data_IF_629015082107
#
_entry.id   IF_629015082107
#
_cell.length_a   1.000
_cell.length_b   1.000
_cell.length_c   1.000
_cell.angle_alpha   90.00
_cell.angle_beta   90.00
_cell.angle_gamma   90.00
#
_symmetry.space_group_name_H-M   'P 1'
#
loop_
_entity.id
_entity.type
_entity.pdbx_description
1 polymer ?
#
# COMPACT_ATOMS: atom_id res chain seq x y z
N UNK A 1 -76.68 11.59 60.86
CA UNK A 1 -76.44 11.15 60.13
C UNK A 1 -75.65 10.15 59.58
N UNK A 2 -76.79 8.85 59.21
CA UNK A 2 -76.54 7.94 58.08
C UNK A 2 -76.91 7.44 57.30
N UNK A 3 -76.58 8.00 56.21
CA UNK A 3 -76.98 7.05 54.73
C UNK A 3 -77.06 5.49 54.51
N UNK A 4 -78.16 4.92 55.20
CA UNK A 4 -78.42 3.14 54.71
C UNK A 4 -78.47 3.26 53.24
N UNK A 5 -77.28 2.72 52.22
CA UNK A 5 -77.68 2.32 51.44
C UNK A 5 -79.09 0.94 51.20
N UNK A 6 -79.99 1.61 50.55
CA UNK A 6 -81.22 0.56 50.12
C UNK A 6 -80.46 -0.68 49.15
N UNK A 7 -80.45 -1.56 49.28
CA UNK A 7 -80.33 -2.67 48.19
C UNK A 7 -81.37 -2.79 47.61
N UNK A 8 -81.32 -2.23 45.69
CA UNK A 8 -82.83 -2.09 45.12
C UNK A 8 -82.93 -4.16 45.26
N UNK A 9 -83.63 -4.69 46.01
CA UNK A 9 -84.37 -5.73 45.13
C UNK A 9 -84.49 -5.87 44.04
N UNK A 10 -83.61 -6.59 43.13
CA UNK A 10 -83.97 -7.10 41.77
C UNK A 10 -85.37 -7.85 42.64
N UNK A 11 -86.44 -8.19 41.89
CA UNK A 11 -87.44 -8.63 41.95
C UNK A 11 -87.62 -9.39 40.80
N UNK A 12 -87.37 -10.58 40.73
CA UNK A 12 -87.17 -11.44 39.83
C UNK A 12 -88.68 -11.46 38.87
N UNK A 13 -88.96 -10.56 38.58
CA UNK A 13 -90.13 -10.67 37.77
C UNK A 13 -89.94 -11.76 36.30
N UNK A 14 -90.27 -13.18 36.22
CA UNK A 14 -90.19 -13.94 35.17
C UNK A 14 -90.38 -13.52 34.07
N UNK A 15 -88.62 -13.91 33.61
CA UNK A 15 -88.24 -13.04 32.20
C UNK A 15 -89.55 -13.35 30.99
N UNK A 16 -89.61 -12.28 30.60
CA UNK A 16 -90.59 -12.20 29.35
C UNK A 16 -90.32 -13.39 28.23
N UNK A 17 -91.07 -14.27 27.75
CA UNK A 17 -90.84 -14.86 26.87
C UNK A 17 -90.33 -14.91 26.08
N UNK A 18 -89.42 -15.66 25.28
CA UNK A 18 -88.70 -15.41 23.82
C UNK A 18 -89.59 -15.57 22.72
N UNK A 19 -90.16 -15.02 22.07
CA UNK A 19 -91.13 -14.85 21.32
C UNK A 19 -90.02 -14.52 19.54
N UNK A 20 -89.10 -15.71 19.46
CA UNK A 20 -88.28 -15.92 18.22
C UNK A 20 -89.29 -16.10 16.92
N UNK A 21 -88.90 -15.58 15.67
CA UNK A 21 -89.55 -16.78 14.51
C UNK A 21 -88.76 -17.84 14.18
N UNK A 22 -89.50 -18.79 13.50
CA UNK A 22 -89.55 -20.12 13.63
C UNK A 22 -88.24 -20.40 12.96
N UNK A 23 -87.35 -21.60 13.24
CA UNK A 23 -86.07 -21.37 13.02
C UNK A 23 -85.57 -21.15 11.46
N UNK A 24 -84.88 -20.90 10.74
CA UNK A 24 -84.41 -21.34 9.15
C UNK A 24 -84.43 -22.49 8.93
N UNK A 25 -84.36 -23.27 8.23
CA UNK A 25 -84.29 -24.40 7.83
C UNK A 25 -83.10 -24.73 7.72
N UNK A 26 -82.08 -26.15 8.42
CA UNK A 26 -80.91 -26.22 8.41
C UNK A 26 -80.67 -25.77 6.75
N UNK A 27 -79.40 -25.15 6.87
CA UNK A 27 -78.37 -24.91 5.44
C UNK A 27 -77.91 -25.88 4.95
N UNK A 28 -77.41 -26.25 4.34
CA UNK A 28 -76.68 -27.71 3.53
C UNK A 28 -75.29 -28.10 4.35
N UNK A 29 -74.58 -29.15 4.66
CA UNK A 29 -73.67 -29.71 5.14
C UNK A 29 -72.41 -28.92 5.00
N UNK A 30 -72.39 -28.12 3.46
CA UNK A 30 -71.97 -27.22 2.44
C UNK A 30 -71.31 -25.92 3.12
N UNK A 31 -72.52 -25.10 2.98
CA UNK A 31 -72.84 -23.94 3.02
C UNK A 31 -72.73 -23.64 4.76
N UNK A 32 -72.72 -24.50 5.96
CA UNK A 32 -71.96 -24.82 7.27
C UNK A 32 -70.86 -24.77 7.22
N UNK A 33 -70.05 -25.66 6.46
CA UNK A 33 -68.71 -25.79 6.43
C UNK A 33 -67.64 -24.04 6.15
N UNK A 34 -68.10 -23.84 4.78
CA UNK A 34 -67.91 -22.57 4.12
C UNK A 34 -67.98 -21.18 5.27
N UNK A 35 -68.99 -21.44 6.23
CA UNK A 35 -69.35 -20.06 7.27
C UNK A 35 -68.57 -20.38 8.28
N UNK A 36 -68.67 -21.96 8.72
CA UNK A 36 -67.29 -22.00 9.73
C UNK A 36 -66.14 -21.82 10.07
N UNK A 37 -65.69 -21.78 8.52
CA UNK A 37 -64.44 -21.49 8.48
C UNK A 37 -64.20 -19.69 8.07
N UNK A 38 -64.96 -18.91 7.80
CA UNK A 38 -65.29 -17.83 8.10
C UNK A 38 -65.67 -17.38 9.15
N UNK A 39 -66.49 -17.76 9.86
CA UNK A 39 -66.82 -17.61 10.95
C UNK A 39 -66.28 -17.92 12.44
N UNK A 40 -65.20 -19.16 12.26
CA UNK A 40 -64.34 -19.60 13.04
C UNK A 40 -63.20 -18.83 13.60
N UNK A 41 -62.90 -18.22 14.73
CA UNK A 41 -61.80 -17.21 14.89
C UNK A 41 -60.33 -18.51 15.35
N UNK A 42 -59.50 -18.37 14.63
CA UNK A 42 -58.39 -18.93 14.87
C UNK A 42 -57.87 -19.23 16.64
N UNK A 43 -57.24 -20.26 17.09
CA UNK A 43 -56.62 -19.91 18.34
C UNK A 43 -55.44 -18.82 18.43
N UNK A 44 -55.66 -17.99 19.01
CA UNK A 44 -54.42 -17.03 19.50
C UNK A 44 -53.16 -17.88 20.36
N UNK A 45 -52.23 -18.40 19.50
CA UNK A 45 -50.73 -19.10 20.07
C UNK A 45 -50.12 -17.50 19.76
N UNK A 46 -49.76 -17.17 21.52
CA UNK A 46 -48.88 -16.17 21.00
C UNK A 46 -47.51 -16.42 21.63
N UNK A 47 -46.27 -15.75 21.00
CA UNK A 47 -44.76 -16.05 20.91
C UNK A 47 -44.58 -15.97 22.29
N UNK A 48 -45.07 -15.11 23.29
CA UNK A 48 -44.35 -14.83 24.46
C UNK A 48 -45.26 -15.12 25.83
N UNK A 49 -46.65 -15.10 25.54
CA UNK A 49 -46.92 -16.06 26.81
C UNK A 49 -47.88 -17.12 26.79
N UNK A 50 -47.75 -17.89 27.89
CA UNK A 50 -48.57 -19.28 27.87
C UNK A 50 -49.08 -19.48 29.21
N UNK A 51 -50.16 -18.94 29.62
CA UNK A 51 -50.54 -18.68 31.38
C UNK A 51 -51.04 -20.02 31.22
N UNK A 52 -51.60 -20.85 30.58
CA UNK A 52 -52.01 -22.14 30.93
C UNK A 52 -51.08 -23.57 30.81
N UNK A 53 -49.82 -22.84 30.63
CA UNK A 53 -48.09 -23.82 30.31
C UNK A 53 -49.00 -24.90 29.14
N UNK A 54 -49.80 -24.94 28.15
CA UNK A 54 -50.33 -25.12 27.45
C UNK A 54 -49.11 -26.03 26.44
N UNK A 55 -49.28 -27.80 26.05
CA UNK A 55 -47.66 -28.09 25.01
C UNK A 55 -48.39 -27.56 23.96
N UNK A 56 -48.00 -26.90 23.17
CA UNK A 56 -48.16 -26.64 21.48
C UNK A 56 -47.00 -26.75 20.84
N UNK A 57 -47.25 -27.71 19.46
CA UNK A 57 -46.60 -28.06 18.46
C UNK A 57 -45.54 -26.75 18.19
N UNK A 58 -44.25 -26.65 17.81
CA UNK A 58 -43.57 -25.90 17.23
C UNK A 58 -43.77 -25.39 15.78
N UNK A 59 -44.14 -25.92 14.89
CA UNK A 59 -44.94 -25.29 14.33
C UNK A 59 -45.85 -24.37 14.57
N UNK A 60 -46.82 -24.00 15.02
CA UNK A 60 -48.04 -23.40 15.42
C UNK A 60 -47.44 -22.52 15.59
N UNK A 61 -46.22 -22.28 16.34
CA UNK A 61 -45.59 -21.15 17.61
C UNK A 61 -44.73 -20.34 16.88
N UNK A 62 -44.27 -21.16 15.52
CA UNK A 62 -43.56 -20.47 14.58
C UNK A 62 -44.33 -20.01 13.73
N UNK A 63 -44.84 -20.37 13.21
CA UNK A 63 -46.35 -19.77 11.91
C UNK A 63 -47.24 -19.00 12.40
N UNK A 64 -47.24 -18.43 13.49
CA UNK A 64 -47.70 -17.35 14.56
C UNK A 64 -46.72 -16.62 14.60
N UNK A 65 -45.54 -16.52 14.03
CA UNK A 65 -44.41 -15.68 14.61
C UNK A 65 -43.55 -15.28 13.10
N UNK A 66 -44.09 -16.16 12.27
CA UNK A 66 -44.08 -15.47 10.68
C UNK A 66 -45.10 -14.84 10.09
N UNK A 67 -44.78 -13.51 10.48
CA UNK A 67 -44.92 -12.79 9.71
C UNK A 67 -44.51 -12.98 8.22
N UNK A 68 -45.31 -13.40 7.04
CA UNK A 68 -44.46 -13.48 5.86
C UNK A 68 -44.05 -12.15 5.35
N UNK A 69 -43.27 -11.83 5.96
CA UNK A 69 -42.38 -10.86 5.07
C UNK A 69 -41.49 -11.58 4.50
N UNK A 70 -41.63 -11.50 2.84
CA UNK A 70 -40.78 -11.58 1.69
C UNK A 70 -39.51 -10.99 2.28
N UNK A 71 -38.16 -11.39 2.59
CA UNK A 71 -37.06 -10.86 3.22
C UNK A 71 -37.25 -9.77 2.49
N UNK A 72 -36.29 -8.46 2.90
CA UNK A 72 -36.00 -7.01 2.55
C UNK A 72 -35.50 -7.58 0.98
N UNK A 73 -36.40 -6.66 0.01
CA UNK A 73 -35.77 -6.62 -1.13
C UNK A 73 -35.12 -5.53 -1.30
N UNK A 74 -33.74 -5.75 -2.02
CA UNK A 74 -33.02 -4.61 -1.73
C UNK A 74 -33.03 -3.46 -3.14
N UNK A 75 -33.68 -2.10 -2.61
CA UNK A 75 -34.46 -1.40 -3.48
C UNK A 75 -33.15 -1.08 -4.69
N UNK A 76 -33.54 -0.92 -5.74
CA UNK A 76 -32.93 -0.27 -7.10
C UNK A 76 -31.68 0.69 -6.54
N UNK A 77 -31.93 1.56 -6.18
CA UNK A 77 -31.46 3.16 -5.40
C UNK A 77 -29.81 2.46 -4.93
N UNK A 78 -29.99 1.57 -3.88
CA UNK A 78 -28.68 0.72 -3.72
C UNK A 78 -27.92 0.07 -4.64
N UNK A 79 -28.46 -0.26 -5.48
CA UNK A 79 -28.03 -1.11 -6.89
C UNK A 79 -27.29 0.13 -7.61
N UNK A 80 -27.94 1.45 -7.83
CA UNK A 80 -27.73 2.33 -8.67
C UNK A 80 -26.32 3.07 -7.82
N UNK A 81 -25.87 3.35 -7.27
CA UNK A 81 -24.92 3.66 -5.85
C UNK A 81 -23.61 2.71 -6.24
N UNK A 82 -24.33 1.59 -5.75
CA UNK A 82 -22.98 0.63 -6.04
C UNK A 82 -22.43 0.41 -6.96
N UNK A 83 -23.32 0.63 -8.18
CA UNK A 83 -22.60 0.52 -9.27
C UNK A 83 -22.11 2.13 -10.07
N UNK A 84 -22.67 3.14 -9.15
CA UNK A 84 -21.36 4.51 -9.76
C UNK A 84 -20.51 4.58 -8.79
N UNK A 85 -20.57 4.19 -7.68
CA UNK A 85 -19.30 4.27 -6.71
C UNK A 85 -18.41 3.35 -7.51
N UNK A 86 -18.67 1.70 -7.94
CA UNK A 86 -17.91 1.25 -8.33
C UNK A 86 -16.93 1.80 -9.55
N UNK A 87 -17.74 2.91 -10.61
CA UNK A 87 -17.23 3.33 -11.58
C UNK A 87 -16.28 4.69 -11.34
N UNK A 88 -16.54 5.16 -9.98
CA UNK A 88 -16.29 6.24 -10.04
C UNK A 88 -14.78 5.82 -9.15
N UNK A 89 -14.64 4.64 -8.91
CA UNK A 89 -13.52 3.87 -8.05
C UNK A 89 -12.84 3.63 -8.85
N UNK A 90 -12.92 3.68 -10.09
CA UNK A 90 -11.97 2.90 -11.33
C UNK A 90 -11.63 3.63 -12.00
N UNK A 91 -12.30 5.30 -12.39
CA UNK A 91 -12.26 6.49 -12.82
C UNK A 91 -11.12 6.76 -12.09
N UNK A 92 -11.20 7.21 -11.08
CA UNK A 92 -9.67 7.56 -9.83
C UNK A 92 -8.65 6.60 -9.83
N UNK A 93 -8.45 5.18 -10.04
CA UNK A 93 -7.86 4.90 -10.07
C UNK A 93 -6.56 5.14 -11.18
N UNK A 94 -7.48 4.94 -12.16
CA UNK A 94 -7.24 5.21 -13.70
C UNK A 94 -6.33 6.69 -13.88
N UNK A 95 -6.94 7.77 -13.34
CA UNK A 95 -6.37 8.90 -13.39
C UNK A 95 -5.20 9.10 -12.78
N UNK A 96 -4.86 8.38 -11.33
CA UNK A 96 -3.94 8.08 -10.54
C UNK A 96 -2.59 7.65 -10.91
N UNK A 97 -3.24 6.35 -11.59
CA UNK A 97 -2.46 5.39 -12.69
C UNK A 97 -1.55 6.82 -13.68
N UNK A 98 -1.91 6.62 -14.25
CA UNK A 98 -2.03 7.74 -15.21
C UNK A 98 -0.39 8.77 -14.98
N UNK A 99 -1.14 10.01 -14.04
CA UNK A 99 -0.54 10.80 -13.23
C UNK A 99 0.72 10.41 -12.50
N UNK A 100 1.06 8.87 -12.28
CA UNK A 100 1.79 8.52 -11.46
C UNK A 100 3.03 7.69 -12.64
N UNK A 101 2.34 7.73 -13.90
CA UNK A 101 2.71 7.52 -15.16
C UNK A 101 3.62 8.65 -15.65
N UNK A 102 3.12 9.71 -15.62
CA UNK A 102 3.69 10.84 -16.21
C UNK A 102 4.59 11.68 -15.07
N UNK A 103 4.42 10.89 -14.02
CA UNK A 103 5.92 11.61 -12.80
C UNK A 103 6.87 10.97 -12.86
N UNK A 104 6.66 9.28 -13.33
CA UNK A 104 7.70 8.92 -13.74
C UNK A 104 8.28 9.12 -15.06
N UNK A 105 7.49 9.05 -15.89
CA UNK A 105 8.46 9.62 -17.30
C UNK A 105 9.11 11.24 -17.24
N UNK A 106 8.53 11.87 -16.09
CA UNK A 106 9.32 13.51 -15.71
C UNK A 106 10.63 13.06 -15.26
N UNK A 107 10.70 12.15 -14.42
CA UNK A 107 11.77 11.71 -13.21
C UNK A 107 12.73 11.26 -14.27
N UNK A 108 12.85 10.50 -15.12
CA UNK A 108 13.36 10.14 -15.97
C UNK A 108 14.20 10.80 -17.08
N UNK A 109 13.20 11.92 -17.36
CA UNK A 109 13.64 12.53 -18.05
C UNK A 109 14.61 13.58 -17.07
N UNK A 110 14.40 13.81 -16.17
CA UNK A 110 15.14 14.89 -14.90
C UNK A 110 16.53 13.76 -15.27
N UNK A 111 16.80 13.04 -14.68
CA UNK A 111 17.55 11.99 -14.40
C UNK A 111 18.28 11.32 -15.79
N UNK A 112 18.03 11.82 -16.91
CA UNK A 112 18.45 11.81 -17.79
C UNK A 112 19.19 12.77 -18.41
N UNK A 113 18.62 13.86 -18.42
CA UNK A 113 19.36 15.56 -18.29
C UNK A 113 20.67 15.65 -17.36
N UNK A 114 20.61 15.10 -16.08
CA UNK A 114 21.37 15.25 -15.41
C UNK A 114 22.19 14.93 -15.36
N UNK A 115 22.02 13.26 -16.32
CA UNK A 115 23.30 12.40 -16.59
C UNK A 115 23.88 13.05 -17.84
N UNK A 116 22.96 13.53 -18.48
CA UNK A 116 23.61 14.18 -19.81
C UNK A 116 24.73 14.97 -19.63
N UNK A 117 24.52 15.88 -18.58
CA UNK A 117 25.58 17.35 -18.38
C UNK A 117 26.75 16.49 -16.84
N UNK A 118 26.34 15.83 -16.54
CA UNK A 118 27.63 15.35 -15.64
C UNK A 118 28.49 14.03 -16.59
N UNK A 119 28.00 13.54 -18.08
CA UNK A 119 28.71 13.08 -18.98
C UNK A 119 29.67 14.06 -19.61
N UNK A 120 28.58 15.40 -20.09
CA UNK A 120 29.84 16.58 -20.41
C UNK A 120 30.82 17.01 -19.68
N UNK A 121 30.32 17.31 -18.34
CA UNK A 121 31.28 17.97 -17.52
C UNK A 121 32.61 17.00 -17.30
N UNK A 122 32.55 15.76 -17.20
CA UNK A 122 33.96 14.35 -17.19
C UNK A 122 33.98 14.32 -18.07
N UNK A 123 33.59 14.86 -19.59
CA UNK A 123 34.78 14.81 -20.63
C UNK A 123 35.04 16.27 -20.76
N UNK A 124 34.75 17.34 -20.44
CA UNK A 124 35.23 18.42 -20.05
C UNK A 124 36.45 18.39 -19.48
N UNK A 125 36.77 17.67 -18.46
CA UNK A 125 37.22 17.64 -17.01
C UNK A 125 38.59 16.62 -17.66
N UNK A 126 38.24 15.35 -18.61
CA UNK A 126 38.90 14.78 -19.45
C UNK A 126 40.53 15.24 -19.91
N UNK A 127 39.64 16.15 -20.76
CA UNK A 127 39.98 17.20 -22.28
C UNK A 127 40.46 18.42 -21.49
N UNK A 128 40.58 18.55 -20.09
CA UNK A 128 41.29 19.71 -19.18
C UNK A 128 42.53 18.78 -18.94
N UNK A 129 41.79 17.99 -18.49
CA UNK A 129 43.41 17.28 -17.47
C UNK A 129 44.75 16.42 -18.79
N UNK A 130 44.13 16.25 -20.16
CA UNK A 130 44.84 16.07 -21.47
C UNK A 130 45.57 16.97 -21.93
N UNK A 131 44.50 18.34 -21.62
CA UNK A 131 45.16 19.50 -22.11
C UNK A 131 46.56 19.91 -21.02
N UNK A 132 45.92 19.65 -19.45
CA UNK A 132 47.16 19.61 -18.42
C UNK A 132 48.48 18.76 -18.64
N UNK A 133 47.86 17.90 -19.01
CA UNK A 133 48.91 16.76 -19.03
C UNK A 133 49.75 17.20 -20.40
N UNK A 134 49.60 17.52 -21.61
CA UNK A 134 50.32 17.69 -22.65
C UNK A 134 51.07 18.74 -22.36
N UNK A 135 50.68 19.80 -21.91
CA UNK A 135 51.65 21.30 -21.08
C UNK A 135 52.38 20.50 -20.27
N UNK A 136 52.28 19.78 -18.90
CA UNK A 136 52.97 19.65 -18.34
C UNK A 136 54.66 18.79 -18.92
N UNK A 137 54.01 17.76 -20.12
CA UNK A 137 55.15 17.49 -20.84
C UNK A 137 55.73 18.10 -21.71
N UNK A 138 55.10 19.27 -22.27
CA UNK A 138 55.93 20.28 -23.03
C UNK A 138 57.09 21.06 -21.92
N UNK A 139 56.83 20.99 -20.74
CA UNK A 139 57.64 21.75 -19.73
C UNK A 139 58.45 21.13 -19.11
N UNK A 140 58.35 19.96 -18.84
CA UNK A 140 58.81 18.68 -17.96
C UNK A 140 60.43 18.90 -18.72
N UNK A 141 61.11 18.77 -17.32
CA UNK A 141 62.92 18.45 -17.20
C UNK A 141 63.22 17.09 -17.13
N UNK A 142 64.21 16.87 -17.80
CA UNK A 142 64.59 15.35 -18.39
C UNK A 142 64.80 14.53 -16.99
N UNK A 143 64.51 15.15 -15.53
CA UNK A 143 64.31 14.21 -14.19
C UNK A 143 63.27 14.16 -14.00
N UNK A 144 62.40 14.93 -14.22
CA UNK A 144 60.98 14.80 -14.05
C UNK A 144 59.88 13.61 -14.66
N UNK A 145 60.47 13.78 -15.84
CA UNK A 145 60.51 12.84 -16.65
C UNK A 145 60.61 10.71 -16.54
N UNK A 146 61.83 10.71 -15.82
CA UNK A 146 62.24 9.63 -15.31
C UNK A 146 61.66 9.23 -13.98
N UNK A 147 61.04 10.28 -12.80
CA UNK A 147 60.39 9.75 -12.19
C UNK A 147 58.99 9.45 -12.49
N UNK A 148 57.92 9.87 -13.46
CA UNK A 148 56.97 9.86 -14.15
C UNK A 148 57.20 8.15 -14.08
N UNK A 149 58.11 7.82 -15.07
CA UNK A 149 58.39 6.71 -15.50
C UNK A 149 58.42 5.27 -14.22
N UNK A 150 59.25 5.75 -13.01
CA UNK A 150 59.06 5.14 -11.97
C UNK A 150 57.73 5.17 -11.51
N UNK A 151 56.90 6.14 -10.78
CA UNK A 151 55.75 6.08 -10.70
C UNK A 151 54.86 5.05 -11.53
N UNK A 152 54.64 5.45 -12.92
CA UNK A 152 54.03 4.50 -13.80
C UNK A 152 54.32 3.28 -13.48
N UNK A 153 55.48 2.64 -13.56
CA UNK A 153 56.25 1.23 -13.44
C UNK A 153 55.42 0.64 -12.54
N UNK A 154 55.38 1.29 -10.84
CA UNK A 154 55.06 0.98 -9.69
C UNK A 154 53.71 1.19 -9.31
N UNK A 155 53.08 2.02 -10.18
CA UNK A 155 51.64 1.48 -10.29
C UNK A 155 51.42 0.89 -10.69
N UNK A 156 51.62 0.30 -12.20
CA UNK A 156 51.07 -0.78 -12.66
C UNK A 156 51.48 -1.98 -11.88
N UNK A 157 52.21 -2.34 -11.27
CA UNK A 157 53.19 -3.17 -10.24
C UNK A 157 51.74 -3.52 -9.39
N UNK A 158 51.43 -2.29 -8.60
CA UNK A 158 50.71 -2.47 -7.38
C UNK A 158 49.14 -2.32 -7.76
N UNK A 159 48.56 -2.44 -9.74
CA UNK A 159 47.12 -2.62 -10.08
C UNK A 159 47.37 -4.71 -10.28
N UNK A 160 48.55 -4.67 -10.87
CA UNK A 160 49.06 -6.56 -11.66
C UNK A 160 48.73 -6.81 -9.89
N UNK A 161 49.46 -6.19 -8.63
CA UNK A 161 49.59 -7.53 -7.31
C UNK A 161 47.66 -7.39 -6.78
N UNK A 162 46.83 -6.27 -6.77
CA UNK A 162 45.30 -6.16 -6.24
C UNK A 162 44.66 -7.25 -7.29
N UNK A 163 45.19 -7.06 -9.02
CA UNK A 163 44.53 -8.28 -9.56
C UNK A 163 44.90 -9.36 -9.46
N UNK A 164 45.89 -10.16 -9.01
CA UNK A 164 46.52 -11.22 -8.78
C UNK A 164 46.16 -11.57 -7.50
N UNK A 165 45.40 -11.12 -6.14
CA UNK A 165 44.97 -10.92 -5.02
C UNK A 165 43.52 -11.06 -4.86
N UNK A 166 42.77 -10.67 -6.45
CA UNK A 166 40.99 -10.80 -6.35
C UNK A 166 41.22 -12.26 -7.30
N UNK A 167 42.02 -12.64 -8.26
CA UNK A 167 42.39 -14.03 -8.67
C UNK A 167 42.01 -14.85 -7.55
N UNK A 168 43.08 -14.38 -6.52
CA UNK A 168 44.10 -15.57 -5.54
C UNK A 168 42.10 -16.10 -4.66
N UNK A 169 41.40 -14.78 -4.24
CA UNK A 169 40.11 -15.00 -3.56
C UNK A 169 39.05 -15.21 -4.55
N UNK A 170 39.49 -15.10 -5.79
CA UNK A 170 37.81 -15.74 -6.47
C UNK A 170 38.18 -17.34 -6.49
N UNK A 171 39.59 -17.79 -7.03
CA UNK A 171 39.93 -19.06 -7.06
C UNK A 171 39.74 -19.97 -5.34
N UNK A 172 40.05 -19.10 -4.37
CA UNK A 172 39.67 -19.84 -3.05
C UNK A 172 38.07 -20.01 -2.68
N UNK A 173 37.28 -18.64 -3.47
CA UNK A 173 35.83 -18.81 -3.20
C UNK A 173 35.21 -19.97 -4.05
N UNK A 174 35.66 -20.14 -5.22
CA UNK A 174 35.11 -21.43 -6.45
C UNK A 174 35.79 -22.34 -5.64
N UNK A 175 36.81 -23.20 -4.59
CA UNK A 175 37.09 -24.12 -4.31
C UNK A 175 36.36 -24.61 -3.15
N UNK A 176 35.88 -23.91 -2.12
CA UNK A 176 35.49 -23.35 -1.19
C UNK A 176 34.00 -23.52 -0.88
N UNK A 177 33.06 -23.30 -2.76
CA UNK A 177 31.88 -23.01 -2.58
C UNK A 177 31.26 -21.78 -2.42
N UNK A 178 31.78 -20.82 -1.62
CA UNK A 178 30.70 -19.98 -1.05
C UNK A 178 31.32 -18.40 -2.03
N UNK A 179 30.66 -17.69 -1.85
CA UNK A 179 30.70 -16.50 -2.63
C UNK A 179 31.74 -16.01 -2.59
N UNK A 180 32.36 -14.69 -3.30
CA UNK A 180 33.36 -14.15 -2.77
C UNK A 180 33.66 -12.79 -1.86
N UNK A 181 32.34 -12.52 -1.85
CA UNK A 181 31.91 -11.47 -0.90
C UNK A 181 32.23 -11.97 0.20
N UNK A 182 31.41 -13.30 0.77
CA UNK A 182 31.95 -13.64 2.07
C UNK A 182 32.90 -14.48 2.25
N UNK A 183 33.88 -14.53 1.44
CA UNK A 183 35.27 -14.75 1.73
C UNK A 183 35.58 -13.86 1.89
N UNK A 184 35.67 -12.34 1.66
CA UNK A 184 36.13 -11.38 2.10
C UNK A 184 35.17 -10.64 3.03
N UNK A 185 34.10 -11.21 3.41
CA UNK A 185 33.42 -10.93 5.13
C UNK A 185 34.45 -11.55 6.00
N UNK A 186 35.26 -12.83 5.85
CA UNK A 186 35.38 -13.60 6.65
C UNK A 186 37.46 -13.14 6.65
N UNK A 187 37.97 -12.16 7.98
CA UNK A 187 38.76 -12.24 8.24
C UNK A 187 40.05 -13.00 8.26
N UNK A 188 39.29 -14.14 8.89
CA UNK A 188 40.27 -15.26 9.11
C UNK A 188 40.71 -16.18 8.13
N UNK A 189 39.57 -16.51 7.11
CA UNK A 189 39.81 -17.15 6.17
C UNK A 189 40.64 -16.25 5.33
N UNK A 190 40.12 -15.17 5.00
CA UNK A 190 41.26 -14.30 3.72
C UNK A 190 43.13 -14.46 4.31
N UNK A 191 43.28 -14.27 5.37
CA UNK A 191 44.27 -14.32 6.36
C UNK A 191 45.09 -15.59 5.80
N UNK A 192 44.17 -16.55 6.17
CA UNK A 192 44.96 -18.25 5.72
C UNK A 192 45.65 -18.13 4.79
N UNK A 193 44.49 -17.89 3.04
CA UNK A 193 44.84 -17.57 1.67
C UNK A 193 45.29 -16.97 1.51
N UNK A 194 45.68 -15.39 2.22
CA UNK A 194 46.41 -14.43 1.84
C UNK A 194 48.65 -14.94 2.79
N UNK A 195 48.55 -16.09 3.52
CA UNK A 195 49.78 -16.21 4.31
C UNK A 195 50.08 -17.87 3.37
N UNK A 196 49.52 -18.28 2.53
CA UNK A 196 49.67 -19.06 1.64
C UNK A 196 49.65 -20.50 2.73
N UNK A 197 49.33 -20.93 4.13
CA UNK A 197 48.88 -21.84 4.33
C UNK A 197 48.37 -23.22 3.77
N UNK A 198 47.11 -22.26 2.99
CA UNK A 198 46.82 -23.15 2.23
C UNK A 198 46.94 -23.97 0.47
N UNK A 199 48.70 -24.12 1.05
CA UNK A 199 49.37 -24.69 -0.45
C UNK A 199 48.73 -26.42 -0.75
N UNK A 200 48.33 -27.37 0.10
CA UNK A 200 48.39 -28.51 -0.42
C UNK A 200 47.14 -29.60 -0.10
N UNK A 201 46.47 -28.76 0.82
CA UNK A 201 45.00 -29.82 1.90
C UNK A 201 43.83 -28.81 1.43
N UNK A 202 43.29 -28.66 0.48
CA UNK A 202 41.92 -28.42 0.40
C UNK A 202 40.63 -28.89 1.46
N UNK A 203 40.84 -29.81 2.03
CA UNK A 203 40.35 -30.46 3.20
C UNK A 203 39.86 -29.94 4.08
N UNK A 204 41.32 -29.04 4.95
CA UNK A 204 41.28 -28.32 5.93
C UNK A 204 40.38 -27.08 6.15
N UNK A 205 40.59 -26.71 4.91
CA UNK A 205 39.73 -25.27 4.78
C UNK A 205 38.43 -25.36 4.62
N UNK A 206 37.81 -26.52 3.75
CA UNK A 206 37.16 -27.51 4.00
C UNK A 206 35.63 -27.62 5.23
N UNK A 207 36.46 -28.50 6.22
CA UNK A 207 36.41 -28.37 7.60
C UNK A 207 36.52 -27.36 8.78
N UNK A 208 37.13 -26.16 8.27
CA UNK A 208 37.06 -24.80 8.94
C UNK A 208 35.99 -24.20 8.75
N UNK A 209 35.25 -24.15 7.59
CA UNK A 209 33.93 -23.88 6.94
C UNK A 209 32.90 -24.57 7.73
N UNK A 210 33.03 -25.90 7.69
CA UNK A 210 31.90 -26.51 8.23
C UNK A 210 31.73 -26.90 9.66
N UNK A 211 33.07 -26.36 10.60
CA UNK A 211 32.95 -26.54 11.78
C UNK A 211 32.89 -24.46 12.06
N UNK A 212 32.75 -24.13 11.17
CA UNK A 212 32.01 -22.20 11.19
C UNK A 212 30.54 -22.08 11.51
N UNK A 213 30.10 -23.25 10.37
CA UNK A 213 28.39 -23.50 9.91
C UNK A 213 27.97 -24.22 11.23
N UNK A 214 28.58 -24.68 11.82
CA UNK A 214 27.97 -25.67 12.63
C UNK A 214 28.31 -24.35 14.19
N UNK A 215 29.38 -23.84 14.64
CA UNK A 215 29.13 -22.96 15.61
C UNK A 215 27.85 -21.78 15.29
N UNK A 216 27.76 -21.34 14.26
CA UNK A 216 26.68 -20.31 13.88
C UNK A 216 24.96 -21.29 13.77
N UNK A 217 24.94 -22.47 13.34
CA UNK A 217 23.69 -23.14 13.35
C UNK A 217 23.42 -22.88 15.20
N UNK A 218 24.61 -23.71 16.30
CA UNK A 218 24.06 -23.81 17.21
C UNK A 218 23.92 -22.39 18.07
N UNK A 219 24.51 -21.20 17.40
CA UNK A 219 23.77 -19.83 18.39
C UNK A 219 22.77 -19.58 18.17
N UNK A 220 22.28 -19.97 16.64
CA UNK A 220 21.14 -19.69 16.02
C UNK A 220 19.73 -20.98 17.19
N UNK A 221 20.06 -21.72 16.99
CA UNK A 221 19.35 -23.06 18.35
C UNK A 221 19.08 -22.46 19.03
N UNK A 222 19.75 -21.76 19.91
CA UNK A 222 19.39 -21.21 21.33
C UNK A 222 19.43 -20.04 21.46
N UNK A 223 18.77 -19.49 20.34
CA UNK A 223 17.66 -18.23 20.48
C UNK A 223 16.02 -18.54 20.20
N UNK A 224 16.03 -19.68 19.88
CA UNK A 224 14.47 -20.79 19.60
C UNK A 224 13.86 -21.34 20.68
N UNK A 225 14.94 -21.61 22.04
CA UNK A 225 14.59 -22.12 23.18
C UNK A 225 13.61 -21.43 24.24
N UNK A 226 13.15 -20.33 24.02
CA UNK A 226 12.51 -19.56 25.37
C UNK A 226 11.06 -18.99 25.09
N UNK A 227 10.37 -20.33 24.92
CA UNK A 227 8.70 -20.38 25.12
C UNK A 227 8.64 -19.48 26.27
N UNK A 228 8.42 -18.44 26.86
CA UNK A 228 7.49 -17.96 28.01
C UNK A 228 5.76 -17.31 27.53
N UNK A 229 5.07 -18.09 28.27
CA UNK A 229 3.73 -17.08 27.44
C UNK A 229 3.85 -15.81 27.71
N UNK A 230 3.02 -15.00 27.00
CA UNK A 230 2.40 -13.63 27.31
C UNK A 230 3.15 -12.34 26.46
N UNK A 231 2.53 -12.01 25.23
CA UNK A 231 2.22 -10.44 24.41
C UNK A 231 3.89 -10.57 24.01
N UNK A 232 4.32 -10.95 23.23
CA UNK A 232 5.12 -10.64 22.56
C UNK A 232 4.56 -10.39 20.69
N UNK A 233 4.08 -8.83 20.84
CA UNK A 233 3.67 -7.90 19.51
C UNK A 233 5.00 -8.32 18.62
N UNK A 234 4.83 -8.60 17.64
CA UNK A 234 5.76 -8.71 16.95
C UNK A 234 6.45 -7.45 15.97
N UNK A 235 7.56 -6.85 17.14
CA UNK A 235 8.01 -5.77 16.43
C UNK A 235 9.54 -5.68 15.95
N UNK A 236 10.06 -7.02 15.25
CA UNK A 236 11.02 -7.11 14.33
C UNK A 236 10.86 -7.81 13.56
N UNK A 237 9.77 -7.22 12.40
CA UNK A 237 10.44 -7.32 10.89
C UNK A 237 9.06 -6.30 10.14
N UNK A 238 9.49 -5.01 10.01
CA UNK A 238 9.57 -4.09 8.67
C UNK A 238 9.97 -3.04 9.33
N UNK A 239 10.37 -2.45 8.23
CA UNK A 239 11.35 -1.19 8.33
C UNK A 239 12.90 -1.51 8.79
N UNK A 240 13.26 -1.49 7.90
CA UNK A 240 14.72 -1.22 7.60
C UNK A 240 14.42 0.44 7.21
N UNK A 241 14.46 1.78 8.36
CA UNK A 241 14.24 2.50 7.87
C UNK A 241 15.93 3.30 7.43
N UNK A 242 15.68 3.70 5.99
CA UNK A 242 16.70 4.34 5.64
C UNK A 242 17.14 5.54 6.10
N UNK A 243 16.52 6.35 6.91
CA UNK A 243 16.29 7.41 7.59
C UNK A 243 18.13 8.09 8.32
N UNK A 244 19.08 6.63 8.37
CA UNK A 244 20.33 7.51 8.84
C UNK A 244 21.64 7.51 7.57
N UNK A 245 20.85 8.03 6.14
CA UNK A 245 21.63 8.13 5.06
C UNK A 245 21.19 9.64 4.43
N UNK A 246 20.44 10.47 5.08
CA UNK A 246 19.85 11.32 4.30
C UNK A 246 20.06 12.72 5.43
N UNK A 247 21.18 12.32 6.56
CA UNK A 247 21.31 13.11 7.32
C UNK A 247 22.40 13.80 7.22
N UNK A 248 23.95 12.93 6.37
CA UNK A 248 24.83 13.34 6.23
C UNK A 248 24.99 14.03 4.87
N UNK A 249 23.91 14.36 3.94
CA UNK A 249 24.14 15.07 2.75
C UNK A 249 23.47 16.41 2.98
N UNK A 250 22.86 16.57 3.93
CA UNK A 250 22.24 17.86 4.30
C UNK A 250 23.50 18.72 5.30
N UNK A 251 24.33 18.08 5.53
CA UNK A 251 25.60 18.43 6.22
C UNK A 251 26.44 19.96 4.95
N UNK A 252 26.32 19.36 3.99
CA UNK A 252 27.53 19.99 2.49
C UNK A 252 26.36 20.98 1.62
N UNK A 253 24.90 20.96 1.35
CA UNK A 253 24.41 22.08 1.01
C UNK A 253 24.33 22.91 1.63
N UNK A 254 24.45 23.35 2.79
CA UNK A 254 23.70 23.97 3.71
C UNK A 254 25.41 25.20 3.69
N UNK A 255 26.62 24.50 3.26
CA UNK A 255 27.51 25.69 3.42
C UNK A 255 28.05 25.97 1.84
N UNK A 256 26.88 25.93 1.01
CA UNK A 256 26.81 26.44 -0.04
C UNK A 256 25.85 27.59 -0.57
N UNK A 257 25.27 27.96 0.63
CA UNK A 257 23.61 28.82 -0.31
C UNK A 257 23.79 29.93 1.38
N UNK A 258 24.90 30.04 1.51
CA UNK A 258 25.12 31.62 2.77
C UNK A 258 25.76 32.48 1.91
N UNK A 259 25.68 32.55 0.41
CA UNK A 259 26.25 34.14 0.32
C UNK A 259 25.43 34.25 -1.02
N UNK A 260 24.08 34.89 -1.08
CA UNK A 260 23.59 36.23 -1.90
C UNK A 260 22.51 36.36 -1.22
N UNK A 261 22.02 36.94 -0.74
CA UNK A 261 20.88 38.07 -0.20
C UNK A 261 20.91 39.32 -0.78
N UNK A 262 20.21 39.87 -1.77
CA UNK A 262 19.88 41.17 -1.81
C UNK A 262 17.98 41.99 -0.52
N UNK A 263 18.70 42.44 -0.32
CA UNK A 263 17.68 43.26 0.40
C UNK A 263 16.79 43.70 -0.29
N UNK A 264 15.93 43.73 0.50
CA UNK A 264 14.31 44.21 0.29
C UNK A 264 14.04 45.05 0.90
N UNK A 265 14.45 46.67 0.42
CA UNK A 265 13.93 47.80 0.23
C UNK A 265 12.19 47.93 0.60
N UNK A 266 11.68 48.32 1.10
CA UNK A 266 10.06 48.42 1.14
C UNK A 266 9.48 49.98 1.22
N UNK A 267 8.93 50.33 0.21
CA UNK A 267 8.24 51.55 -0.04
C UNK A 267 6.89 51.43 -0.62
N UNK A 268 5.85 51.82 0.21
CA UNK A 268 4.90 52.10 -0.13
C UNK A 268 4.28 53.16 -1.05
N UNK A 269 2.64 52.88 -1.28
CA UNK A 269 1.50 53.91 -1.76
C UNK A 269 2.38 54.13 -3.38
N UNK A 270 1.21 54.71 -3.88
CA UNK A 270 -0.33 55.04 -3.84
C UNK A 270 -0.96 54.23 -5.34
N UNK A 271 -2.43 54.30 -5.51
CA UNK A 271 -3.63 54.51 -6.34
C UNK A 271 -3.12 55.34 -8.13
N UNK A 272 -3.97 54.55 -8.74
CA UNK A 272 -4.81 55.33 -9.58
C UNK A 272 -5.25 54.49 -10.47
N UNK A 273 -6.98 54.44 -10.30
CA UNK A 273 -7.99 53.97 -11.20
C UNK A 273 -8.03 54.17 -12.41
N UNK A 274 -8.80 53.74 -13.48
CA UNK A 274 -9.20 54.17 -14.69
C UNK A 274 -8.29 53.86 -16.02
N UNK A 275 -8.67 52.86 -17.21
CA UNK A 275 -9.23 53.30 -18.16
C UNK A 275 -9.54 52.27 -19.04
N UNK A 276 -11.31 52.64 -19.67
CA UNK A 276 -11.27 50.91 -20.62
C UNK A 276 -10.50 51.07 -22.05
N UNK A 277 -11.18 50.02 -22.76
CA UNK A 277 -11.33 50.04 -24.37
C UNK A 277 -10.27 49.01 -25.00
N UNK A 278 -10.60 48.29 -25.56
CA UNK A 278 -10.66 47.61 -26.64
C UNK A 278 -9.38 46.45 -27.17
N UNK A 279 -9.79 45.23 -27.40
CA UNK A 279 -9.96 44.80 -29.02
C UNK A 279 -10.24 43.49 -29.04
N UNK A 280 -11.42 42.61 -28.76
CA UNK A 280 -11.67 41.51 -29.38
C UNK A 280 -11.87 41.12 -30.62
N UNK A 281 -10.88 41.40 -32.14
CA UNK A 281 -11.36 41.30 -33.02
C UNK A 281 -10.17 41.10 -33.78
N UNK A 282 -9.45 39.67 -33.80
CA UNK A 282 -8.64 39.13 -35.24
C UNK A 282 -9.31 37.87 -35.04
N UNK A 283 -10.63 37.75 -36.01
CA UNK A 283 -10.27 37.14 -37.47
C UNK A 283 -9.97 35.71 -37.50
N UNK A 284 -10.75 35.04 -38.19
CA UNK A 284 -10.69 33.73 -38.91
C UNK A 284 -9.55 34.01 -40.01
N UNK A 285 -8.75 33.55 -40.66
CA UNK A 285 -7.81 33.39 -41.49
C UNK A 285 -7.94 31.77 -42.41
N UNK A 286 -8.42 31.88 -43.38
CA UNK A 286 -8.34 31.74 -44.42
C UNK A 286 -8.84 30.13 -44.78
N UNK A 287 -9.68 29.30 -45.37
CA UNK A 287 -9.75 28.70 -46.08
C UNK A 287 -9.45 28.71 -47.98
N UNK A 288 -8.94 27.36 -48.69
CA UNK A 288 -8.89 27.59 -50.33
C UNK A 288 -7.41 27.23 -50.72
N UNK A 289 -6.98 26.43 -51.08
CA UNK A 289 -7.01 26.33 -52.18
C UNK A 289 -6.37 24.86 -52.93
N UNK A 290 -6.52 23.89 -54.18
CA UNK A 290 -6.31 22.92 -54.66
C UNK A 290 -6.68 21.75 -53.87
N UNK A 291 -7.85 21.33 -54.92
CA UNK A 291 -8.41 21.36 -56.04
C UNK A 291 -8.17 19.66 -56.65
N UNK A 292 -9.29 19.60 -57.37
CA UNK A 292 -10.30 18.13 -57.70
C UNK A 292 -8.71 17.21 -58.35
N UNK A 293 -8.51 15.80 -58.48
CA UNK A 293 -8.40 15.19 -59.32
C UNK A 293 -9.62 13.79 -58.77
N UNK A 294 -10.60 13.95 -59.35
CA UNK A 294 -10.89 12.45 -60.51
C UNK A 294 -9.73 11.37 -59.74
N UNK A 295 -11.08 10.62 -59.49
CA UNK A 295 -11.91 9.15 -60.26
C UNK A 295 -12.96 8.81 -59.52
#
# INVERSE_FOLDING_TARGET
MLLRHRPLLVVAVDPAPIVRSPPKKARSKEEQASEKELSSVPFCVSSWTNKKNLVIALEDRVASAHEETEGPKLGDNHIRLAMALSRAKKDVVQQHTLEAKMEREAQEKQQAEVEGSALKDAQALLEAMEQQRSAQQATETREARQDRLRLEREQRERERAIKAKLRRHQEAAARLGITVEALEADAELLRSIDTGAAGKDGDELAELVDARVLQEASRKQDDNGRTVDGDAVNHKAFHVSTRGIENEIKILDAAASAETAPKRSRTSETDSEDSDEDLFGVADILQQQKGGRRL
#
